data_IF_761962565684
#
_entry.id   IF_761962565684
#
_cell.length_a   1.000
_cell.length_b   1.000
_cell.length_c   1.000
_cell.angle_alpha   90.00
_cell.angle_beta   90.00
_cell.angle_gamma   90.00
#
_symmetry.space_group_name_H-M   'P 1'
#
loop_
_entity.id
_entity.type
_entity.pdbx_description
1 polymer ?
#
# COMPACT_ATOMS: atom_id res chain seq x y z
N UNK A 1 22.89 10.78 -6.21
CA UNK A 1 24.06 10.62 -5.52
C UNK A 1 24.05 9.51 -6.56
N UNK A 2 25.49 9.60 -6.50
CA UNK A 2 26.87 8.29 -7.62
C UNK A 2 27.69 7.62 -6.79
N UNK A 3 27.69 6.09 -6.70
CA UNK A 3 28.69 5.39 -6.17
C UNK A 3 29.66 4.86 -7.74
N UNK A 4 30.26 5.11 -7.45
CA UNK A 4 31.52 4.67 -8.68
C UNK A 4 33.03 3.56 -8.05
N UNK A 5 32.71 2.23 -9.14
CA UNK A 5 33.82 1.54 -8.91
C UNK A 5 34.72 1.49 -9.41
N UNK A 6 35.79 2.74 -8.89
CA UNK A 6 37.18 2.62 -9.58
C UNK A 6 37.29 1.49 -10.36
N UNK A 7 37.79 0.33 -9.96
CA UNK A 7 38.60 -0.58 -10.88
C UNK A 7 38.03 -0.95 -12.26
N UNK A 8 36.81 -0.50 -12.27
CA UNK A 8 35.87 -1.02 -13.46
C UNK A 8 34.71 0.73 -14.33
N UNK A 9 34.84 1.57 -13.58
CA UNK A 9 34.40 2.33 -13.70
C UNK A 9 32.66 2.24 -13.69
N UNK A 10 32.00 1.18 -12.96
CA UNK A 10 30.90 0.58 -13.16
C UNK A 10 30.65 1.63 -11.65
N UNK A 11 28.68 2.00 -12.11
CA UNK A 11 28.35 3.12 -11.30
C UNK A 11 26.92 2.42 -10.71
N UNK A 12 26.56 2.78 -9.21
CA UNK A 12 25.08 2.90 -8.59
C UNK A 12 24.57 4.31 -8.78
N UNK A 13 23.60 4.50 -9.40
CA UNK A 13 22.89 5.56 -9.32
C UNK A 13 21.83 5.41 -8.62
N UNK A 14 21.59 6.44 -7.77
CA UNK A 14 20.56 7.00 -7.27
C UNK A 14 19.38 7.70 -7.79
N UNK A 15 18.12 7.61 -7.51
CA UNK A 15 17.37 8.64 -8.81
C UNK A 15 16.14 8.43 -7.65
N UNK A 16 15.37 10.18 -7.49
CA UNK A 16 14.12 10.07 -7.30
C UNK A 16 13.06 9.47 -8.13
N UNK A 17 11.67 9.38 -7.58
CA UNK A 17 10.92 8.80 -8.42
C UNK A 17 9.92 10.12 -8.70
N UNK A 18 9.94 11.02 -7.78
CA UNK A 18 9.06 12.46 -8.15
C UNK A 18 9.25 12.92 -9.70
N UNK A 19 10.04 12.78 -10.60
CA UNK A 19 10.31 13.33 -11.99
C UNK A 19 10.51 12.05 -12.64
N UNK A 20 9.56 11.19 -13.33
CA UNK A 20 9.50 10.15 -14.22
C UNK A 20 10.36 10.50 -15.31
N UNK A 21 10.19 11.89 -16.06
CA UNK A 21 11.06 12.69 -17.23
C UNK A 21 12.83 12.86 -16.53
N UNK A 22 12.68 12.82 -15.40
CA UNK A 22 14.04 12.54 -15.47
C UNK A 22 14.91 11.17 -15.34
N UNK A 23 14.30 10.74 -15.24
CA UNK A 23 14.79 8.73 -14.96
C UNK A 23 14.89 8.29 -16.33
N UNK A 24 13.97 8.75 -17.49
CA UNK A 24 13.70 8.75 -18.72
C UNK A 24 15.29 9.43 -19.54
N UNK A 25 15.56 10.48 -19.11
CA UNK A 25 16.93 11.20 -19.76
C UNK A 25 17.97 10.49 -18.98
N UNK A 26 18.22 9.48 -18.10
CA UNK A 26 19.66 9.06 -17.74
C UNK A 26 20.13 8.53 -19.20
N UNK A 27 21.44 9.22 -19.45
CA UNK A 27 22.25 8.80 -20.40
C UNK A 27 23.89 8.12 -19.51
N UNK A 28 24.31 6.43 -20.14
CA UNK A 28 24.81 6.05 -19.79
C UNK A 28 26.12 6.09 -20.56
N UNK A 29 27.50 6.68 -20.70
CA UNK A 29 28.44 7.43 -21.57
C UNK A 29 28.83 5.94 -22.25
N UNK A 30 28.92 4.76 -21.72
CA UNK A 30 29.50 3.77 -21.91
C UNK A 30 28.74 2.25 -21.38
N UNK A 31 28.59 1.15 -22.05
CA UNK A 31 27.82 -0.06 -21.46
C UNK A 31 26.24 0.50 -21.38
N UNK A 32 25.43 -0.63 -20.14
CA UNK A 32 24.15 -0.40 -20.34
C UNK A 32 23.73 -0.58 -19.24
N UNK A 33 22.47 -0.21 -18.42
CA UNK A 33 21.84 -0.40 -17.58
C UNK A 33 21.51 -1.89 -16.89
N UNK A 34 22.25 -2.44 -16.00
CA UNK A 34 22.04 -3.80 -16.28
C UNK A 34 20.57 -4.56 -14.98
N UNK A 35 21.02 -3.26 -13.82
CA UNK A 35 20.17 -3.72 -12.60
C UNK A 35 19.92 -2.60 -12.71
N UNK A 36 18.02 -2.20 -12.12
CA UNK A 36 17.21 -1.76 -11.38
C UNK A 36 16.94 -2.07 -10.06
N UNK A 37 16.29 -1.20 -9.45
CA UNK A 37 15.82 -1.49 -8.12
C UNK A 37 14.80 -0.59 -7.52
N UNK A 38 13.14 -0.89 -7.42
CA UNK A 38 12.64 0.28 -7.00
C UNK A 38 12.18 -0.03 -5.61
N UNK A 39 12.33 0.66 -4.60
CA UNK A 39 12.77 0.62 -3.26
C UNK A 39 10.92 0.99 -2.98
N UNK A 40 10.59 0.69 -2.20
CA UNK A 40 8.87 0.79 -1.45
C UNK A 40 8.06 1.38 -2.82
N UNK A 41 8.02 0.05 -3.59
CA UNK A 41 7.10 0.13 -4.94
C UNK A 41 5.69 0.58 -4.64
N UNK A 42 5.42 0.26 -3.49
CA UNK A 42 3.81 0.45 -3.26
C UNK A 42 3.80 2.23 -3.70
N UNK A 43 4.68 2.96 -3.27
CA UNK A 43 4.65 4.94 -3.40
C UNK A 43 4.33 4.65 -4.93
N UNK A 44 4.67 4.18 -5.62
CA UNK A 44 4.77 4.50 -6.91
C UNK A 44 3.13 4.29 -7.31
N UNK A 45 2.39 5.41 -8.30
CA UNK A 45 0.85 5.37 -8.69
C UNK A 45 0.25 4.18 -9.40
N UNK A 46 1.50 3.25 -9.82
CA UNK A 46 0.94 1.68 -10.64
C UNK A 46 2.04 1.12 -11.09
N UNK A 47 1.72 -0.02 -11.48
CA UNK A 47 2.75 -0.78 -12.47
C UNK A 47 3.10 0.27 -13.58
N UNK A 48 2.41 0.35 -14.29
CA UNK A 48 2.48 1.47 -15.69
C UNK A 48 3.34 2.54 -15.21
N UNK A 49 3.66 2.99 -14.44
CA UNK A 49 4.73 3.69 -13.73
C UNK A 49 6.05 3.28 -13.93
N UNK A 50 6.41 2.22 -13.16
CA UNK A 50 7.64 1.03 -13.27
C UNK A 50 7.66 0.81 -14.72
N UNK A 51 6.51 0.35 -15.31
CA UNK A 51 7.02 -0.30 -16.59
C UNK A 51 7.23 1.04 -17.59
N UNK A 52 7.59 1.98 -17.44
CA UNK A 52 7.64 3.58 -18.00
C UNK A 52 9.10 3.43 -18.03
N UNK A 53 9.40 3.43 -16.68
CA UNK A 53 11.02 3.41 -16.36
C UNK A 53 11.68 2.93 -16.53
N UNK A 54 11.48 1.03 -16.73
CA UNK A 54 11.86 -0.08 -17.06
C UNK A 54 12.37 -0.06 -19.01
N UNK A 55 10.87 0.75 -19.54
CA UNK A 55 11.51 0.68 -21.13
C UNK A 55 12.61 1.68 -20.97
N UNK A 56 12.82 2.66 -20.29
CA UNK A 56 14.07 3.57 -20.80
C UNK A 56 15.29 2.80 -20.04
N UNK A 57 15.37 1.98 -19.03
CA UNK A 57 16.44 1.51 -18.65
C UNK A 57 16.67 0.41 -19.11
N UNK A 58 15.78 -0.41 -19.82
CA UNK A 58 16.17 -1.70 -20.76
C UNK A 58 16.72 -1.37 -21.92
N UNK A 59 17.25 -1.00 -22.12
CA UNK A 59 18.59 -0.63 -23.44
C UNK A 59 19.84 -0.74 -23.31
N UNK A 60 19.98 -2.13 -24.43
CA UNK A 60 21.74 -1.41 -24.77
C UNK A 60 22.09 -3.03 -24.07
N UNK A 61 22.04 -4.06 -23.51
CA UNK A 61 22.41 -5.03 -22.87
C UNK A 61 21.60 -6.26 -23.31
N UNK A 62 22.17 -7.05 -23.56
CA UNK A 62 21.73 -9.07 -22.99
C UNK A 62 21.00 -9.30 -22.17
N UNK A 63 21.32 -8.88 -21.16
CA UNK A 63 21.36 -8.80 -19.29
C UNK A 63 20.75 -8.01 -18.56
N UNK A 64 19.48 -7.98 -17.87
CA UNK A 64 18.74 -7.56 -17.63
C UNK A 64 17.99 -7.71 -15.84
N UNK A 65 18.16 -7.02 -15.01
CA UNK A 65 17.55 -7.90 -13.93
C UNK A 65 16.91 -6.71 -12.65
N UNK A 66 15.56 -6.82 -13.01
CA UNK A 66 14.64 -5.47 -11.75
C UNK A 66 14.48 -5.79 -10.82
N UNK A 67 14.83 -5.78 -9.30
CA UNK A 67 14.55 -6.13 -8.10
C UNK A 67 13.07 -4.81 -7.81
N UNK A 68 12.26 -4.81 -7.07
CA UNK A 68 11.21 -4.73 -6.77
C UNK A 68 11.00 -4.30 -5.20
N UNK A 69 11.34 -4.15 -3.97
CA UNK A 69 11.27 -4.18 -2.39
C UNK A 69 10.29 -3.31 -2.31
N UNK A 70 8.98 -4.16 -1.15
CA UNK A 70 8.21 -2.67 -0.70
C UNK A 70 7.86 -3.62 0.96
N UNK A 71 7.12 -3.29 1.79
CA UNK A 71 6.35 -3.28 3.16
C UNK A 71 4.85 -3.05 2.43
N UNK A 72 4.47 -4.62 2.44
CA UNK A 72 2.90 -4.62 2.14
C UNK A 72 1.95 -3.87 2.59
N UNK A 73 1.31 -2.88 1.69
CA UNK A 73 0.34 -1.69 2.23
C UNK A 73 -0.95 -2.65 2.88
N UNK A 74 -1.70 -2.37 3.69
CA UNK A 74 -2.66 -2.67 4.61
C UNK A 74 -3.76 -3.64 4.11
N UNK A 75 -4.40 -2.97 2.64
CA UNK A 75 -4.97 -2.94 1.61
C UNK A 75 -5.02 -4.36 0.73
N UNK A 76 -5.17 -5.39 0.97
CA UNK A 76 -5.59 -6.12 0.04
C UNK A 76 -6.11 -5.76 -1.69
N UNK A 77 -6.17 -4.42 -1.98
CA UNK A 77 -6.67 -4.16 -2.87
C UNK A 77 -5.48 -2.95 -3.73
N UNK A 78 -5.11 -2.56 -2.59
CA UNK A 78 -3.37 -1.57 -3.59
C UNK A 78 -2.64 -2.94 -4.57
N UNK A 79 -2.60 -1.79 -5.52
CA UNK A 79 -1.79 -2.46 -6.60
C UNK A 79 -1.02 -3.28 -6.36
N UNK A 80 0.50 -2.49 -5.49
CA UNK A 80 1.54 -3.61 -5.16
C UNK A 80 0.80 -4.79 -4.89
N UNK A 81 0.22 -4.69 -3.81
CA UNK A 81 0.03 -6.35 -3.51
C UNK A 81 -1.03 -7.08 -4.50
N UNK A 82 -1.58 -6.70 -5.23
CA UNK A 82 -2.23 -7.33 -6.16
C UNK A 82 -1.23 -7.54 -7.21
N UNK A 83 -0.48 -7.08 -8.12
CA UNK A 83 0.54 -7.01 -8.74
C UNK A 83 1.62 -8.44 -8.40
N UNK A 84 2.28 -8.39 -7.27
CA UNK A 84 2.71 -9.46 -6.57
C UNK A 84 1.98 -10.68 -6.54
N UNK A 85 0.62 -10.68 -6.38
CA UNK A 85 0.08 -12.38 -6.72
C UNK A 85 -0.12 -12.95 -8.42
N UNK A 86 0.22 -11.73 -9.28
CA UNK A 86 -0.12 -11.63 -10.44
C UNK A 86 1.17 -12.81 -11.02
N UNK A 87 0.99 -14.31 -11.63
CA UNK A 87 2.21 -15.09 -12.00
C UNK A 87 2.68 -14.33 -13.29
N UNK A 88 4.05 -15.33 -12.92
CA UNK A 88 4.62 -14.73 -13.80
C UNK A 88 6.02 -15.85 -14.56
N UNK A 89 6.19 -16.05 -15.49
CA UNK A 89 7.24 -16.83 -15.58
C UNK A 89 8.75 -16.30 -15.35
N UNK A 90 8.90 -15.17 -15.58
CA UNK A 90 9.66 -14.27 -15.19
C UNK A 90 9.97 -13.44 -14.29
N UNK A 91 9.46 -13.79 -13.37
CA UNK A 91 9.22 -13.31 -12.17
C UNK A 91 9.26 -14.19 -10.94
N UNK A 92 10.49 -14.21 -9.78
CA UNK A 92 9.89 -14.43 -8.49
C UNK A 92 9.67 -13.66 -7.38
N UNK A 93 8.64 -13.93 -6.99
CA UNK A 93 8.38 -13.00 -5.78
C UNK A 93 8.86 -13.96 -4.32
N UNK A 94 9.37 -13.44 -3.55
CA UNK A 94 10.10 -13.93 -2.49
C UNK A 94 9.60 -13.07 -1.61
N UNK A 95 8.80 -13.34 0.01
CA UNK A 95 8.29 -13.03 1.10
C UNK A 95 9.37 -13.34 2.46
N UNK A 96 9.93 -12.15 3.08
CA UNK A 96 10.58 -12.78 4.39
C UNK A 96 10.02 -11.88 5.63
N UNK A 97 10.13 -12.54 6.52
CA UNK A 97 9.70 -11.78 7.86
C UNK A 97 10.75 -11.85 8.88
N UNK A 98 10.31 -10.82 9.82
CA UNK A 98 11.50 -10.97 11.24
C UNK A 98 12.41 -12.35 11.27
N UNK A 99 11.15 -13.49 11.65
CA UNK A 99 10.74 -14.59 12.27
C UNK A 99 12.23 -15.24 11.60
N UNK A 100 12.54 -15.05 10.06
CA UNK A 100 13.55 -15.59 9.29
C UNK A 100 15.42 -14.64 9.61
N UNK A 101 14.88 -14.00 10.11
CA UNK A 101 16.01 -13.29 10.71
C UNK A 101 17.17 -13.68 12.10
N UNK A 102 18.25 -13.49 12.05
CA UNK A 102 18.95 -14.22 13.74
C UNK A 102 18.43 -13.34 14.95
N UNK A 103 17.64 -13.92 16.18
CA UNK A 103 17.41 -13.03 17.20
C UNK A 103 18.56 -11.85 17.19
N UNK A 104 19.94 -11.91 17.46
CA UNK A 104 20.83 -11.34 17.97
C UNK A 104 20.93 -9.85 16.99
N UNK A 105 19.99 -10.19 15.49
CA UNK A 105 19.89 -9.00 14.85
C UNK A 105 18.95 -8.01 15.07
N UNK A 106 18.07 -8.66 15.71
CA UNK A 106 16.63 -7.82 15.86
C UNK A 106 16.91 -6.59 17.27
N UNK A 107 17.21 -7.24 17.98
CA UNK A 107 17.73 -6.47 19.51
C UNK A 107 16.66 -7.32 20.14
N UNK A 108 16.58 -7.13 21.64
CA UNK A 108 15.68 -7.47 22.67
C UNK A 108 14.11 -6.59 22.52
N UNK A 109 14.30 -5.05 22.04
CA UNK A 109 13.27 -3.98 22.43
C UNK A 109 11.95 -4.27 21.13
N UNK A 110 12.92 -5.04 20.00
CA UNK A 110 12.39 -4.87 18.48
C UNK A 110 10.93 -6.46 18.98
N UNK A 111 11.84 -7.05 19.54
CA UNK A 111 10.85 -8.37 19.93
C UNK A 111 9.96 -8.70 21.11
N UNK A 112 10.54 -7.83 21.91
CA UNK A 112 9.31 -7.38 23.39
C UNK A 112 8.19 -6.95 22.61
N UNK A 113 8.48 -5.74 21.77
CA UNK A 113 7.31 -5.25 21.03
C UNK A 113 6.35 -5.76 20.18
N UNK A 114 6.79 -6.63 19.59
CA UNK A 114 6.05 -8.11 18.69
C UNK A 114 5.42 -8.26 19.35
N UNK A 115 5.98 -9.60 20.46
CA UNK A 115 5.15 -10.12 21.25
C UNK A 115 4.16 -9.26 22.31
N UNK A 116 4.85 -8.28 22.51
CA UNK A 116 3.08 -7.45 22.85
C UNK A 116 2.30 -7.15 21.80
N UNK A 117 2.21 -6.41 21.08
CA UNK A 117 1.53 -6.32 19.61
C UNK A 117 0.57 -7.84 19.50
N UNK A 118 1.29 -8.49 19.54
CA UNK A 118 0.71 -10.19 18.85
C UNK A 118 -0.02 -10.75 20.19
N UNK A 119 0.14 -9.98 21.18
CA UNK A 119 -1.32 -10.40 22.39
C UNK A 119 -2.17 -9.50 22.61
N UNK A 120 -1.86 -8.44 22.60
CA UNK A 120 -2.62 -7.00 22.62
C UNK A 120 -3.68 -7.10 21.08
N UNK A 121 -3.03 -7.07 19.82
CA UNK A 121 -3.17 -7.07 18.52
C UNK A 121 -2.83 -7.57 17.56
N UNK A 122 -3.68 -8.68 16.94
CA UNK A 122 -3.36 -9.75 16.31
C UNK A 122 -3.38 -9.20 15.14
N UNK A 123 -4.26 -8.44 14.97
CA UNK A 123 -4.43 -7.45 13.59
C UNK A 123 -3.36 -6.95 12.74
N UNK A 124 -2.88 -6.41 13.71
CA UNK A 124 -1.98 -5.12 13.68
C UNK A 124 -0.70 -5.90 13.48
N UNK A 125 -0.13 -6.88 14.59
CA UNK A 125 0.99 -7.84 14.22
C UNK A 125 1.10 -8.51 12.91
N UNK A 126 0.25 -9.24 12.50
CA UNK A 126 -0.20 -9.43 11.01
C UNK A 126 0.24 -8.58 10.46
N UNK A 127 0.00 -7.49 10.18
CA UNK A 127 0.29 -6.44 9.12
C UNK A 127 1.60 -5.78 9.27
N UNK A 128 1.77 -5.65 10.71
CA UNK A 128 3.40 -4.63 10.80
C UNK A 128 4.29 -5.78 10.94
N UNK A 129 4.25 -6.87 11.12
CA UNK A 129 5.74 -7.66 11.71
C UNK A 129 5.43 -9.10 10.94
N UNK A 130 4.22 -9.63 10.06
CA UNK A 130 4.28 -10.33 8.78
C UNK A 130 4.19 -9.88 7.68
N UNK A 131 3.75 -8.53 7.50
CA UNK A 131 3.34 -8.39 6.49
C UNK A 131 2.35 -8.71 5.44
N UNK A 132 1.51 -8.82 6.10
CA UNK A 132 0.14 -9.36 5.87
C UNK A 132 -1.23 -8.59 5.32
N UNK A 133 -1.33 -8.43 4.68
CA UNK A 133 -2.39 -7.13 4.03
C UNK A 133 -3.26 -8.06 4.85
N UNK A 134 -4.24 -6.94 6.02
CA UNK A 134 -5.51 -7.53 6.60
C UNK A 134 -6.34 -6.49 6.18
N UNK A 135 -6.79 -5.36 5.62
CA UNK A 135 -7.44 -4.59 5.19
C UNK A 135 -7.95 -5.23 3.67
N UNK A 136 -9.50 -4.42 3.36
CA UNK A 136 -9.75 -4.47 1.95
C UNK A 136 -9.92 -3.41 1.59
N UNK A 137 -9.31 -2.67 2.09
CA UNK A 137 -8.68 -1.12 1.25
C UNK A 137 -9.75 0.15 0.98
N UNK A 138 -11.31 -0.58 1.73
CA UNK A 138 -11.98 0.30 1.39
C UNK A 138 -12.95 0.61 2.97
N UNK A 139 -12.58 0.03 3.49
CA UNK A 139 -13.61 0.45 5.05
C UNK A 139 -12.76 1.18 6.03
N UNK A 140 -13.64 1.98 5.65
CA UNK A 140 -13.12 3.59 6.81
C UNK A 140 -13.12 2.72 8.43
N UNK A 141 -14.33 2.08 8.41
CA UNK A 141 -14.80 1.43 9.80
C UNK A 141 -13.88 0.13 9.72
N UNK A 142 -13.46 -0.45 10.87
CA UNK A 142 -13.05 -1.85 10.54
C UNK A 142 -14.20 -2.96 11.15
N UNK A 143 -14.90 -2.22 12.30
CA UNK A 143 -15.63 -2.85 12.98
C UNK A 143 -17.81 -2.96 12.07
N UNK A 144 -17.97 -3.19 11.15
CA UNK A 144 -18.97 -3.04 10.95
C UNK A 144 -20.08 -4.01 10.91
N UNK A 145 -21.37 -3.71 11.80
CA UNK A 145 -22.21 -4.63 12.19
C UNK A 145 -23.53 -4.38 11.41
N UNK A 146 -24.21 -5.28 10.70
CA UNK A 146 -25.32 -5.27 9.49
C UNK A 146 -26.28 -6.42 10.35
N UNK A 147 -26.85 -5.06 10.54
CA UNK A 147 -28.77 -5.64 11.51
C UNK A 147 -29.87 -4.10 11.43
N UNK A 148 -30.59 -4.97 11.51
CA UNK A 148 -31.93 -3.62 11.54
C UNK A 148 -31.72 -3.07 12.25
N UNK A 149 -31.93 -1.39 12.49
CA UNK A 149 -32.06 -0.42 13.25
C UNK A 149 -34.11 -0.07 13.10
N UNK A 150 -34.46 -0.43 13.98
CA UNK A 150 -35.65 0.08 14.30
C UNK A 150 -36.13 1.03 14.32
N UNK A 151 -37.41 1.69 14.47
CA UNK A 151 -37.84 2.80 14.23
C UNK A 151 -37.84 3.34 15.66
N UNK A 152 -38.62 2.43 16.67
CA UNK A 152 -38.11 2.33 18.42
C UNK A 152 -36.60 2.66 18.88
N UNK A 153 -35.86 2.57 17.87
CA UNK A 153 -34.38 2.74 18.24
C UNK A 153 -34.10 4.13 17.75
N UNK A 154 -34.58 4.20 16.60
CA UNK A 154 -34.14 5.68 15.75
C UNK A 154 -34.75 7.09 16.20
N UNK A 155 -36.46 6.41 17.19
CA UNK A 155 -36.39 7.53 18.20
C UNK A 155 -36.34 8.14 19.46
N UNK A 156 -35.08 6.85 19.84
CA UNK A 156 -34.93 7.08 20.97
C UNK A 156 -33.30 7.88 20.70
N UNK A 157 -32.83 8.46 19.44
CA UNK A 157 -31.78 8.66 19.28
C UNK A 157 -31.74 10.55 19.48
N UNK A 158 -30.88 11.06 20.43
CA UNK A 158 -30.77 12.17 20.49
C UNK A 158 -30.80 13.20 19.63
N UNK A 159 -30.05 12.87 18.42
CA UNK A 159 -29.46 13.82 17.34
C UNK A 159 -29.42 12.94 16.14
N UNK A 160 -29.96 13.35 14.76
CA UNK A 160 -29.83 12.72 13.44
C UNK A 160 -28.97 13.63 12.84
N UNK A 161 -27.44 13.25 12.40
CA UNK A 161 -26.71 14.31 11.67
C UNK A 161 -27.09 13.85 9.59
N UNK A 162 -26.87 14.60 9.25
CA UNK A 162 -27.04 14.05 7.48
C UNK A 162 -25.83 15.40 6.97
N UNK A 163 -25.68 14.41 6.01
CA UNK A 163 -23.98 14.68 5.03
C UNK A 163 -24.58 14.48 3.45
N UNK A 164 -23.92 15.44 2.72
CA UNK A 164 -24.52 15.30 1.18
C UNK A 164 -23.28 15.73 0.88
N UNK A 165 -22.72 15.27 0.13
CA UNK A 165 -21.65 15.10 -1.23
C UNK A 165 -22.34 15.13 -2.31
N UNK A 166 -22.48 16.54 -3.66
CA UNK A 166 -23.05 16.77 -4.35
C UNK A 166 -22.27 15.89 -5.78
N UNK A 167 -21.16 15.83 -5.55
CA UNK A 167 -20.39 14.72 -6.71
C UNK A 167 -20.22 15.29 -8.02
N UNK A 168 -19.63 15.92 -8.39
CA UNK A 168 -19.47 16.53 -9.93
C UNK A 168 -18.31 15.26 -10.96
N UNK A 169 -19.04 14.84 -12.26
CA UNK A 169 -18.91 13.97 -12.96
C UNK A 169 -17.14 14.07 -13.09
N UNK A 170 -16.34 13.04 -12.65
CA UNK A 170 -17.36 11.22 -12.72
C UNK A 170 -17.33 10.93 -11.52
N UNK A 171 -17.18 11.65 -10.08
CA UNK A 171 -17.73 11.85 -8.96
C UNK A 171 -19.31 10.85 -8.65
N UNK A 172 -19.91 10.27 -7.59
CA UNK A 172 -20.75 10.18 -7.23
C UNK A 172 -21.79 11.32 -6.60
N UNK A 173 -23.38 11.16 -6.71
CA UNK A 173 -23.69 11.83 -5.59
C UNK A 173 -23.93 11.20 -4.72
N UNK A 174 -23.77 11.14 -2.99
CA UNK A 174 -23.51 10.62 -1.77
C UNK A 174 -24.30 11.19 -0.89
N UNK A 175 -25.11 10.91 -0.96
CA UNK A 175 -26.54 11.35 1.01
C UNK A 175 -26.35 10.40 2.08
N UNK A 176 -26.02 10.93 3.09
CA UNK A 176 -25.89 9.54 4.28
C UNK A 176 -27.04 10.46 5.63
N UNK A 177 -27.55 9.45 6.30
CA UNK A 177 -28.21 9.68 7.41
C UNK A 177 -27.68 8.74 8.54
N UNK A 178 -26.84 9.79 9.42
CA UNK A 178 -26.49 8.67 10.99
C UNK A 178 -26.89 9.45 12.34
N UNK A 179 -26.79 8.59 13.09
CA UNK A 179 -26.73 8.99 14.46
C UNK A 179 -25.19 9.07 15.15
N UNK A 180 -24.86 9.37 16.16
CA UNK A 180 -23.42 9.25 16.56
C UNK A 180 -23.37 9.40 18.45
N UNK A 181 -23.66 7.91 18.62
CA UNK A 181 -23.44 7.54 20.30
C UNK A 181 -22.48 7.82 20.76
N UNK A 182 -21.55 8.66 21.65
CA UNK A 182 -20.40 9.31 21.96
C UNK A 182 -20.10 8.49 22.73
N UNK A 183 -20.82 7.75 23.58
CA UNK A 183 -20.82 6.99 24.74
C UNK A 183 -20.64 5.58 24.42
N UNK A 184 -20.68 4.55 23.32
CA UNK A 184 -20.50 3.68 22.42
C UNK A 184 -19.15 3.95 21.54
N UNK A 185 -18.73 4.95 21.05
CA UNK A 185 -18.17 5.10 19.99
C UNK A 185 -18.75 4.58 19.03
N UNK A 186 -20.23 4.58 18.53
CA UNK A 186 -20.77 3.86 17.67
C UNK A 186 -21.29 4.78 16.64
N UNK A 187 -21.48 4.58 15.37
CA UNK A 187 -22.01 5.42 14.39
C UNK A 187 -22.99 4.46 13.48
N UNK A 188 -24.33 5.04 13.70
CA UNK A 188 -26.00 4.15 13.22
C UNK A 188 -25.90 4.86 11.76
N UNK A 189 -25.70 3.90 10.48
CA UNK A 189 -26.28 4.64 9.32
C UNK A 189 -27.51 4.00 9.29
N UNK A 190 -28.48 5.38 9.03
CA UNK A 190 -29.67 4.72 9.20
C UNK A 190 -30.34 5.24 7.47
N UNK A 191 -29.70 6.06 6.68
CA UNK A 191 -30.14 5.81 4.75
C UNK A 191 -29.34 6.36 4.70
N UNK A 192 -29.09 5.95 3.46
CA UNK A 192 -27.94 5.66 2.15
C UNK A 192 -28.43 6.38 0.85
N UNK A 193 -28.51 7.28 -0.12
CA UNK A 193 -28.42 7.51 -1.30
C UNK A 193 -27.25 7.49 -2.07
N UNK A 194 -26.62 6.84 -2.90
CA UNK A 194 -25.47 6.50 -3.97
C UNK A 194 -25.84 7.09 -5.35
N UNK A 195 -25.58 7.63 -5.98
CA UNK A 195 -26.15 7.99 -7.36
C UNK A 195 -24.99 7.84 -8.69
N UNK A 196 -24.23 7.17 -8.95
CA UNK A 196 -23.62 7.50 -10.28
C UNK A 196 -24.76 8.10 -11.60
N UNK A 197 -23.95 8.68 -11.88
CA UNK A 197 -24.86 9.37 -13.33
C UNK A 197 -24.65 8.66 -14.68
#
# INVERSE_FOLDING_TARGET
>A
MELIYKPTGQKIMFRGADDPMKIKSIKVPFGYIAVTHFEEKDQFAGRAEIRNILQSTMRGGSVFWNFESYNPPISRDNWANKDSLEERTDRLCHKSTYLEAPPEWLGEQFLAEAEHLKATDERSYQHEYLGIPVGTGGNVFDKLELREITDKEVRSFDRIYQGVDWGWFPDPFAFIRIHYDRAKETIYLLDEIYQTK
#
